data_IF_369035519180
#
_entry.id   IF_369035519180
#
_cell.length_a   1.000
_cell.length_b   1.000
_cell.length_c   1.000
_cell.angle_alpha   90.00
_cell.angle_beta   90.00
_cell.angle_gamma   90.00
#
_symmetry.space_group_name_H-M   'P 1'
#
loop_
_entity.id
_entity.type
_entity.pdbx_description
1 polymer ?
#
# COMPACT_ATOMS: atom_id res chain seq x y z
N UNK A 1 -18.14 -3.33 -19.67
CA UNK A 1 -17.44 -3.46 -19.42
C UNK A 1 -16.39 -2.80 -19.35
N UNK A 2 -15.28 -2.72 -18.28
CA UNK A 2 -13.93 -1.77 -18.56
C UNK A 2 -12.77 -2.28 -19.24
N UNK A 3 -12.39 -1.65 -20.20
CA UNK A 3 -11.45 -2.28 -21.34
C UNK A 3 -10.00 -2.64 -20.25
N UNK A 4 -8.99 -3.37 -20.49
CA UNK A 4 -7.56 -3.45 -19.82
C UNK A 4 -6.94 -2.04 -19.55
N UNK A 5 -6.97 -1.16 -20.83
CA UNK A 5 -6.60 0.06 -20.89
C UNK A 5 -6.78 0.96 -19.90
N UNK A 6 -8.17 0.85 -19.54
CA UNK A 6 -8.91 1.98 -18.58
C UNK A 6 -8.40 1.70 -17.05
N UNK A 7 -8.79 -0.13 -17.07
CA UNK A 7 -8.56 -0.08 -15.39
C UNK A 7 -6.65 -0.36 -14.95
N UNK A 8 -6.01 -0.27 -16.21
CA UNK A 8 -4.82 0.07 -16.25
C UNK A 8 -4.41 1.82 -15.72
N UNK A 9 -4.90 2.03 -16.07
CA UNK A 9 -5.34 4.08 -16.35
C UNK A 9 -5.53 4.46 -14.85
N UNK A 10 -6.68 3.57 -14.58
CA UNK A 10 -7.04 4.11 -12.93
C UNK A 10 -6.10 3.66 -11.67
N UNK A 11 -5.44 1.82 -12.10
CA UNK A 11 -4.77 1.63 -10.80
C UNK A 11 -3.27 2.73 -10.97
N UNK A 12 -3.12 2.98 -12.17
CA UNK A 12 -1.43 3.81 -11.87
C UNK A 12 -2.18 5.41 -11.88
N UNK A 13 -2.86 5.88 -12.14
CA UNK A 13 -3.49 7.06 -11.15
C UNK A 13 -3.48 6.81 -10.01
N UNK A 14 -4.11 5.71 -9.82
CA UNK A 14 -4.27 5.20 -7.97
C UNK A 14 -2.83 5.21 -6.95
N UNK A 15 -2.26 4.53 -8.21
CA UNK A 15 -0.76 4.02 -7.47
C UNK A 15 0.51 5.52 -7.33
N UNK A 16 0.49 6.10 -8.22
CA UNK A 16 1.35 7.23 -8.61
C UNK A 16 0.79 8.42 -8.32
N UNK A 17 -0.33 9.25 -8.55
CA UNK A 17 -0.60 10.34 -8.44
C UNK A 17 -1.48 10.89 -7.21
N UNK A 18 -0.97 10.45 -5.80
CA UNK A 18 -1.21 10.45 -4.61
C UNK A 18 -0.14 10.60 -3.81
N UNK A 19 0.46 11.36 -3.08
CA UNK A 19 1.85 11.74 -2.09
C UNK A 19 1.28 11.03 -0.94
N UNK A 20 0.32 10.77 -0.33
CA UNK A 20 -0.29 9.83 0.56
C UNK A 20 0.39 8.69 0.64
N UNK A 21 -0.42 7.97 -1.04
CA UNK A 21 -0.32 6.52 -1.65
C UNK A 21 1.33 6.27 -1.56
N UNK A 22 1.73 7.20 -1.56
CA UNK A 22 4.09 7.10 -1.98
C UNK A 22 4.05 7.07 -0.97
N UNK A 23 4.51 7.89 0.53
CA UNK A 23 4.34 7.85 1.61
C UNK A 23 3.98 5.78 2.34
N UNK A 24 2.18 5.73 2.08
CA UNK A 24 2.42 4.55 2.37
C UNK A 24 3.26 3.22 2.14
N UNK A 25 3.10 3.27 0.59
CA UNK A 25 4.20 2.29 -0.28
C UNK A 25 5.84 2.39 0.51
N UNK A 26 5.98 3.42 1.01
CA UNK A 26 7.61 3.59 1.64
C UNK A 26 7.36 3.26 2.95
N UNK A 27 6.49 3.53 3.64
CA UNK A 27 6.57 2.78 5.28
C UNK A 27 6.16 1.72 5.45
N UNK A 28 5.36 0.64 4.01
CA UNK A 28 5.30 -0.55 4.29
C UNK A 28 6.86 -1.47 3.82
N UNK A 29 7.43 -0.26 2.35
CA UNK A 29 8.42 -0.98 2.52
C UNK A 29 10.02 -1.13 3.28
N UNK A 30 9.83 -0.10 4.26
CA UNK A 30 10.95 0.05 5.47
C UNK A 30 10.60 -0.60 6.39
N UNK A 31 9.75 -1.68 6.72
CA UNK A 31 8.96 -2.66 8.22
C UNK A 31 9.84 -3.63 7.59
N UNK A 32 10.46 -3.86 8.62
CA UNK A 32 11.45 -5.05 8.53
C UNK A 32 10.98 -6.36 8.75
N UNK A 33 9.44 -6.35 8.80
CA UNK A 33 8.97 -7.70 9.05
C UNK A 33 7.98 -7.48 7.68
N UNK A 34 7.33 -8.98 7.02
CA UNK A 34 6.40 -9.08 6.10
C UNK A 34 5.18 -8.89 6.30
N UNK A 35 4.94 -8.95 7.43
CA UNK A 35 3.45 -8.50 7.65
C UNK A 35 3.80 -7.05 8.67
N UNK A 36 2.25 -6.67 8.24
CA UNK A 36 2.25 -5.15 9.01
C UNK A 36 0.57 -5.13 8.80
N UNK A 37 0.18 -4.08 10.10
CA UNK A 37 -1.14 -3.24 10.45
C UNK A 37 -1.20 -2.27 9.92
N UNK A 38 -2.70 -2.12 9.88
CA UNK A 38 -2.88 -0.75 9.22
C UNK A 38 -3.08 0.48 10.57
N UNK A 39 -2.96 0.21 11.68
CA UNK A 39 -2.12 1.12 12.89
C UNK A 39 -0.82 1.32 13.17
N UNK A 40 -0.25 0.51 12.70
CA UNK A 40 1.53 0.76 12.08
C UNK A 40 1.24 1.61 11.39
N UNK A 41 0.78 1.35 9.98
CA UNK A 41 1.03 2.48 9.39
C UNK A 41 0.38 3.94 9.34
N UNK A 42 -0.65 4.02 9.98
CA UNK A 42 -1.33 5.22 10.54
C UNK A 42 -0.25 6.15 11.81
N UNK A 43 0.73 5.33 12.62
CA UNK A 43 1.95 5.68 13.43
C UNK A 43 2.59 6.41 12.37
N UNK A 44 3.58 5.25 11.34
CA UNK A 44 4.94 5.83 10.79
C UNK A 44 4.13 7.06 9.93
N UNK A 45 2.99 7.39 9.48
CA UNK A 45 2.47 7.99 8.43
C UNK A 45 1.80 9.36 8.50
N UNK A 46 1.39 9.41 9.89
CA UNK A 46 0.81 10.25 10.66
C UNK A 46 -1.05 10.28 9.64
N UNK A 47 -1.18 9.23 8.88
CA UNK A 47 -2.53 9.35 8.38
C UNK A 47 -3.67 9.39 8.88
N UNK A 48 -4.73 9.91 9.06
CA UNK A 48 -5.98 9.06 9.31
C UNK A 48 -6.18 7.96 9.12
N UNK A 49 -7.01 7.22 10.11
CA UNK A 49 -7.47 6.21 9.57
C UNK A 49 -8.38 5.92 8.37
N UNK A 50 -9.37 7.26 8.15
CA UNK A 50 -9.95 6.58 6.54
C UNK A 50 -9.20 6.69 5.37
N UNK A 51 -8.06 7.55 5.24
CA UNK A 51 -7.00 7.62 4.56
C UNK A 51 -6.28 6.53 3.94
N UNK A 52 -6.06 5.46 5.49
CA UNK A 52 -4.65 4.32 5.31
C UNK A 52 -5.75 3.21 4.80
N UNK A 53 -6.79 2.91 5.41
CA UNK A 53 -7.75 1.79 5.07
C UNK A 53 -8.40 1.82 3.92
N UNK A 54 -8.07 3.41 3.37
CA UNK A 54 -8.25 3.61 1.43
C UNK A 54 -7.33 3.11 0.88
N UNK A 55 -6.41 3.37 1.12
CA UNK A 55 -4.79 2.93 0.24
C UNK A 55 -4.65 1.40 0.72
N UNK A 56 -4.40 0.86 1.61
CA UNK A 56 -4.55 -0.62 1.63
C UNK A 56 -4.98 -0.91 0.68
N UNK A 57 -6.94 -1.19 0.54
CA UNK A 57 -7.80 -1.12 -0.53
C UNK A 57 -7.40 -1.40 -1.54
N UNK A 58 -6.84 0.02 -1.90
CA UNK A 58 -6.29 0.09 -3.50
C UNK A 58 -5.15 -1.27 -3.82
N UNK A 59 -4.01 -1.00 -2.58
CA UNK A 59 -2.62 -1.76 -2.66
C UNK A 59 -3.32 -3.17 -2.74
N UNK A 60 -4.17 -3.88 -1.79
CA UNK A 60 -5.06 -5.30 -2.26
C UNK A 60 -5.23 -4.92 -3.53
N UNK A 61 -6.55 -4.43 -4.36
CA UNK A 61 -7.00 -4.60 -5.74
C UNK A 61 -5.92 -4.47 -6.67
N UNK A 62 -4.76 -3.91 -6.22
CA UNK A 62 -3.25 -3.78 -7.09
C UNK A 62 -2.68 -5.08 -6.98
N UNK A 63 -2.97 -6.12 -6.33
CA UNK A 63 -2.41 -7.52 -5.87
C UNK A 63 -0.86 -6.97 -5.27
N UNK A 64 -0.66 -5.94 -4.71
CA UNK A 64 0.78 -5.48 -4.18
C UNK A 64 1.10 -6.31 -2.92
N UNK A 65 -0.25 -6.42 -2.05
CA UNK A 65 -0.22 -6.98 -0.55
C UNK A 65 -1.60 -7.70 -0.31
N UNK A 66 -1.43 -8.75 0.39
CA UNK A 66 -2.77 -9.38 0.55
C UNK A 66 -2.86 -9.38 1.99
N UNK A 67 -4.03 -10.07 2.39
CA UNK A 67 -4.38 -10.39 3.96
C UNK A 67 -3.74 -11.59 4.57
N UNK A 68 -3.15 -11.14 5.23
CA UNK A 68 -2.25 -12.51 6.09
C UNK A 68 -3.06 -13.28 7.43
N UNK A 69 -4.43 -12.57 7.50
CA UNK A 69 -4.88 -12.74 8.25
C UNK A 69 -4.61 -12.16 9.66
N UNK A 70 -5.23 -12.48 11.23
CA UNK A 70 -5.27 -11.74 12.15
C UNK A 70 -4.60 -13.32 13.38
N UNK A 71 -3.54 -12.71 14.42
CA UNK A 71 -3.35 -13.85 15.40
C UNK A 71 -4.53 -14.41 16.57
N UNK A 72 -4.78 -15.32 16.82
CA UNK A 72 -5.20 -16.02 17.42
C UNK A 72 -6.14 -14.87 18.97
N UNK A 73 -7.40 -14.25 18.57
CA UNK A 73 -7.46 -13.59 19.98
C UNK A 73 -7.33 -11.60 19.56
N UNK A 74 -7.01 -11.44 18.38
CA UNK A 74 -6.68 -10.04 18.47
C UNK A 74 -7.12 -10.00 16.75
N UNK A 75 -8.21 -8.83 17.55
CA UNK A 75 -8.97 -8.08 16.11
C UNK A 75 -8.57 -6.89 15.11
N UNK A 76 -7.16 -6.94 15.02
CA UNK A 76 -6.38 -6.34 14.63
C UNK A 76 -5.87 -6.93 13.12
N UNK A 77 -6.32 -6.61 11.96
CA UNK A 77 -6.00 -7.55 10.71
C UNK A 77 -4.68 -7.24 10.40
N UNK A 78 -4.11 -8.22 10.00
CA UNK A 78 -2.87 -7.98 9.38
C UNK A 78 -2.68 -8.62 7.99
N UNK A 79 -1.38 -7.98 7.10
CA UNK A 79 -1.34 -7.61 5.60
C UNK A 79 -0.04 -8.27 5.26
N UNK A 80 -0.14 -8.77 4.82
CA UNK A 80 1.48 -8.88 4.16
C UNK A 80 1.85 -8.41 2.65
N UNK A 81 3.28 -7.90 2.89
CA UNK A 81 3.55 -7.61 0.98
C UNK A 81 4.11 -9.09 0.34
N UNK A 82 3.02 -9.02 -0.91
CA UNK A 82 3.09 -9.62 -1.81
C UNK A 82 5.10 -9.93 -2.38
N UNK A 83 5.11 -11.06 -3.16
CA UNK A 83 6.54 -11.30 -3.21
C UNK A 83 6.94 -11.01 -4.29
N UNK A 84 6.86 -9.60 -4.57
CA UNK A 84 7.38 -8.78 -6.16
C UNK A 84 8.16 -7.93 -5.51
N UNK A 85 9.28 -7.67 -6.33
CA UNK A 85 10.03 -6.62 -6.02
C UNK A 85 9.18 -4.88 -6.82
N UNK A 86 7.57 -5.40 -6.73
CA UNK A 86 6.88 -3.80 -7.82
C UNK A 86 6.75 -3.19 -5.92
N UNK A 87 6.74 -3.04 -4.96
CA UNK A 87 6.62 -2.09 -3.88
C UNK A 87 7.83 -1.38 -3.29
N UNK A 88 9.06 -1.91 -3.51
CA UNK A 88 10.25 -1.91 -3.46
C UNK A 88 10.22 -1.07 -4.46
N UNK A 89 10.26 -1.34 -5.64
CA UNK A 89 10.44 -0.32 -6.90
C UNK A 89 9.72 0.67 -6.70
N UNK A 90 8.30 0.75 -6.51
CA UNK A 90 7.64 2.19 -6.42
C UNK A 90 7.70 2.88 -5.49
N UNK A 91 8.61 2.25 -4.34
CA UNK A 91 9.13 3.21 -2.85
C UNK A 91 10.12 4.57 -3.42
N UNK A 92 10.97 3.60 -4.52
CA UNK A 92 12.27 4.36 -4.69
C UNK A 92 11.81 5.28 -5.72
N UNK A 93 10.49 5.20 -6.95
CA UNK A 93 10.29 5.84 -7.98
C UNK A 93 9.45 7.10 -7.21
N UNK A 94 9.47 7.33 -6.29
CA UNK A 94 9.20 9.02 -5.93
C UNK A 94 9.93 9.92 -5.46
N UNK A 95 11.27 9.60 -5.83
CA UNK A 95 12.47 10.10 -5.18
C UNK A 95 13.10 11.01 -6.41
N UNK A 96 12.47 10.57 -7.61
CA UNK A 96 12.38 10.71 -8.79
C UNK A 96 11.92 12.01 -9.68
N UNK A 97 10.53 12.21 -9.51
CA UNK A 97 9.39 12.97 -9.97
C UNK A 97 9.38 13.99 -8.99
N UNK A 98 9.83 14.91 -7.93
CA UNK A 98 10.13 15.77 -7.08
C UNK A 98 11.65 16.97 -7.59
N UNK A 99 11.68 16.90 -8.98
CA UNK A 99 13.01 17.53 -9.38
C UNK A 99 12.33 18.79 -10.90
#
# INVERSE_FOLDING_TARGET
MVTPVARDKELSKALFGSSHMHAVIVAISDIDSDDFSAPQIMELTGLAASSVHTLITRLLRAGLIAKSGGLPGERTILYRREETNALEALARLGVRVAT
#
